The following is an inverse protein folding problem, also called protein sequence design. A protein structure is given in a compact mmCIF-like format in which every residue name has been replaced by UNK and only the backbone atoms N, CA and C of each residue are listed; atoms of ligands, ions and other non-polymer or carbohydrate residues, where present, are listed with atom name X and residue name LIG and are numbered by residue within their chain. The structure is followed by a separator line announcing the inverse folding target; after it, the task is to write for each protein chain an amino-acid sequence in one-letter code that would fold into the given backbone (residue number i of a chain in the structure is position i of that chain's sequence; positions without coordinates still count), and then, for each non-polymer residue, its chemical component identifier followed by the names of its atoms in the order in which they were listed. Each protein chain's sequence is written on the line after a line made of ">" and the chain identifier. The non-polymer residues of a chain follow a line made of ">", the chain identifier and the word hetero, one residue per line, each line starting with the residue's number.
data_IF_745286647526
#
_entry.id   IF_745286647526
#
_cell.length_a   1.000
_cell.length_b   1.000
_cell.length_c   1.000
_cell.angle_alpha   90.00
_cell.angle_beta   90.00
_cell.angle_gamma   90.00
#
_symmetry.space_group_name_H-M   'P 1'
#
loop_
_entity.id
_entity.type
_entity.pdbx_description
1 polymer ?
#
# COMPACT_ATOMS: atom_id res chain seq x y z
N UNK A 1 44.66 53.76 32.08
CA UNK A 1 43.76 52.46 33.01
C UNK A 1 42.50 52.50 31.61
N UNK A 2 43.42 52.01 31.20
CA UNK A 2 42.29 51.50 30.24
C UNK A 2 41.95 50.32 28.88
N UNK A 3 43.07 48.75 29.22
CA UNK A 3 43.57 48.06 28.53
C UNK A 3 42.96 46.40 29.33
N UNK A 4 42.46 46.90 30.78
CA UNK A 4 42.10 45.27 31.04
C UNK A 4 40.88 45.07 30.53
N UNK A 5 39.86 46.18 30.42
CA UNK A 5 38.48 46.26 29.81
C UNK A 5 38.54 45.04 28.81
N UNK A 6 39.14 45.45 27.57
CA UNK A 6 38.94 44.96 26.33
C UNK A 6 38.91 43.34 26.48
N UNK A 7 40.00 42.76 27.24
CA UNK A 7 40.10 40.92 26.88
C UNK A 7 39.52 40.50 28.12
N UNK A 8 38.76 41.54 29.35
CA UNK A 8 37.23 40.92 29.74
C UNK A 8 36.05 41.04 28.98
N UNK A 9 35.86 41.64 28.49
CA UNK A 9 35.05 41.79 27.40
C UNK A 9 34.65 41.09 26.61
N UNK A 10 35.96 40.21 25.75
CA UNK A 10 36.22 38.87 25.27
C UNK A 10 35.70 37.94 25.97
N UNK A 11 36.10 37.95 27.08
CA UNK A 11 36.41 36.48 27.66
C UNK A 11 34.63 36.40 28.03
N UNK A 12 33.63 37.84 28.37
CA UNK A 12 32.19 37.24 28.68
C UNK A 12 31.48 37.30 27.63
N UNK A 13 32.01 37.92 26.25
CA UNK A 13 31.74 37.01 24.85
C UNK A 13 31.43 35.98 24.25
N UNK A 14 32.87 35.05 24.74
CA UNK A 14 33.27 33.69 24.68
C UNK A 14 32.61 32.82 25.85
N UNK A 15 32.16 33.09 26.97
CA UNK A 15 31.20 32.30 27.83
C UNK A 15 30.13 32.68 27.15
N UNK A 16 29.43 33.41 27.15
CA UNK A 16 27.88 33.68 26.19
C UNK A 16 27.81 32.56 25.37
N UNK A 17 28.83 32.81 23.75
CA UNK A 17 28.44 31.86 23.34
C UNK A 17 28.87 30.22 23.15
N UNK A 18 29.62 30.15 24.20
CA UNK A 18 29.57 29.04 24.28
C UNK A 18 28.69 28.30 25.54
N UNK A 19 27.84 29.00 26.48
CA UNK A 19 26.44 28.85 26.74
C UNK A 19 25.37 28.69 25.48
N UNK A 20 26.09 29.34 24.35
CA UNK A 20 24.75 29.42 23.72
C UNK A 20 24.87 27.70 22.93
N UNK A 21 26.36 27.60 22.64
CA UNK A 21 26.91 26.21 22.10
C UNK A 21 26.29 24.98 22.85
N UNK A 22 26.51 24.99 24.13
CA UNK A 22 25.93 23.71 24.94
C UNK A 22 24.43 23.84 24.92
N UNK A 23 23.84 24.96 24.99
CA UNK A 23 22.25 24.95 24.86
C UNK A 23 21.51 24.21 23.30
N UNK A 24 22.63 24.97 22.15
CA UNK A 24 22.30 23.64 20.98
C UNK A 24 22.49 22.47 21.21
N UNK A 25 23.82 22.05 21.33
CA UNK A 25 24.51 20.91 21.57
C UNK A 25 23.44 19.91 22.44
N UNK A 26 22.70 20.42 23.45
CA UNK A 26 21.89 19.63 24.37
C UNK A 26 20.54 19.30 23.66
N UNK A 27 19.99 20.58 22.68
CA UNK A 27 18.86 20.29 22.16
C UNK A 27 19.24 19.20 21.20
N UNK A 28 20.22 19.42 20.61
CA UNK A 28 20.55 17.99 19.00
C UNK A 28 20.76 16.46 19.84
N UNK A 29 21.40 16.71 20.92
CA UNK A 29 21.40 14.78 21.60
C UNK A 29 20.45 14.73 21.70
N UNK A 30 19.16 15.43 22.09
CA UNK A 30 17.82 15.17 23.10
C UNK A 30 16.76 14.39 21.41
N UNK A 31 17.17 15.48 20.30
CA UNK A 31 17.00 15.34 19.05
C UNK A 31 17.32 14.03 18.59
N UNK A 32 18.34 13.41 18.36
CA UNK A 32 19.23 12.25 18.47
C UNK A 32 18.70 10.98 18.95
N UNK A 33 18.34 11.59 20.18
CA UNK A 33 18.05 10.05 20.54
C UNK A 33 16.59 10.02 19.87
N UNK A 34 15.68 10.91 20.07
CA UNK A 34 14.32 10.62 19.52
C UNK A 34 13.68 9.81 18.12
N UNK A 35 14.97 9.85 17.50
CA UNK A 35 15.22 9.89 16.19
C UNK A 35 15.20 8.07 15.80
N UNK A 36 15.88 7.06 16.65
CA UNK A 36 15.81 5.85 16.35
C UNK A 36 14.41 5.25 16.83
N UNK A 37 14.13 5.83 17.84
CA UNK A 37 12.67 5.27 18.37
C UNK A 37 11.95 5.66 17.06
N UNK A 38 11.91 6.54 16.22
CA UNK A 38 11.19 6.96 15.49
C UNK A 38 11.47 5.86 14.38
N UNK A 39 12.66 5.78 13.80
CA UNK A 39 12.68 5.00 12.79
C UNK A 39 11.87 3.63 13.02
N UNK A 40 12.85 3.10 14.21
CA UNK A 40 12.08 1.45 14.62
C UNK A 40 10.10 1.49 14.34
N UNK A 41 9.95 2.66 14.56
CA UNK A 41 8.38 2.51 14.42
C UNK A 41 8.05 3.20 13.24
N UNK A 42 8.60 3.60 12.37
CA UNK A 42 8.30 3.31 10.99
C UNK A 42 8.80 1.98 10.51
N UNK A 43 9.86 1.35 10.79
CA UNK A 43 9.72 0.28 10.55
C UNK A 43 8.77 -0.89 10.32
N UNK A 44 8.56 -0.97 11.62
CA UNK A 44 7.09 -2.27 12.48
C UNK A 44 5.76 -1.34 11.14
N UNK A 45 5.47 -0.20 11.35
CA UNK A 45 4.65 0.28 10.24
C UNK A 45 4.75 -0.20 8.85
N UNK A 46 6.03 -0.35 8.32
CA UNK A 46 6.31 -0.74 6.68
C UNK A 46 6.14 -2.62 6.92
N UNK A 47 6.28 -3.24 8.13
CA UNK A 47 6.71 -4.73 7.86
C UNK A 47 4.88 -5.09 8.19
N UNK A 48 4.28 -4.44 9.10
CA UNK A 48 3.07 -4.39 9.09
C UNK A 48 2.10 -3.90 7.63
N UNK A 49 2.33 -3.02 6.71
CA UNK A 49 2.11 -2.74 5.69
C UNK A 49 2.30 -3.95 4.59
N UNK A 50 3.61 -4.47 4.40
CA UNK A 50 4.19 -5.17 3.93
C UNK A 50 3.27 -6.76 4.21
N UNK A 51 3.40 -7.20 5.32
CA UNK A 51 2.14 -8.09 5.58
C UNK A 51 0.21 -8.13 5.20
N UNK A 52 0.06 -6.99 5.52
CA UNK A 52 -0.81 -6.60 4.42
C UNK A 52 -1.06 -6.61 2.92
N UNK A 53 -0.24 -5.96 2.07
CA UNK A 53 -0.05 -6.03 0.71
C UNK A 53 -0.22 -7.38 0.36
N UNK A 54 0.90 -8.52 0.71
CA UNK A 54 1.24 -10.17 0.78
C UNK A 54 -0.40 -10.61 0.68
N UNK A 55 -0.79 -10.07 2.35
CA UNK A 55 -2.74 -11.01 2.35
C UNK A 55 -3.43 -10.31 1.35
N UNK A 56 -3.72 -9.32 1.28
CA UNK A 56 -4.09 -8.71 -0.07
C UNK A 56 -3.96 -9.32 -1.78
N UNK A 57 -2.85 -9.67 -1.51
CA UNK A 57 -2.43 -10.47 -2.93
C UNK A 57 -2.56 -12.03 -2.92
N UNK A 58 -2.46 -12.36 -2.20
CA UNK A 58 -3.39 -13.98 -1.61
C UNK A 58 -4.76 -13.56 -1.66
N UNK A 59 -5.40 -12.59 -1.56
CA UNK A 59 -6.62 -12.43 -1.66
C UNK A 59 -7.41 -12.12 -3.05
N UNK A 60 -6.55 -11.59 -4.05
CA UNK A 60 -6.94 -11.40 -5.30
C UNK A 60 -6.41 -12.84 -5.82
N UNK A 61 -6.05 -13.33 -5.52
CA UNK A 61 -5.38 -14.71 -6.36
C UNK A 61 -6.83 -15.36 -6.23
N UNK A 62 -6.80 -15.43 -4.61
CA UNK A 62 -8.45 -16.44 -4.84
C UNK A 62 -9.86 -16.01 -5.01
N UNK A 63 -10.05 -14.78 -4.98
CA UNK A 63 -10.55 -13.87 -5.96
C UNK A 63 -10.63 -14.53 -7.79
N UNK A 64 -9.75 -14.06 -8.17
CA UNK A 64 -9.30 -14.22 -9.33
C UNK A 64 -9.37 -15.87 -10.10
N UNK A 65 -9.37 -17.06 -8.82
CA UNK A 65 -10.09 -18.27 -9.44
C UNK A 65 -11.12 -18.75 -8.84
N UNK A 66 -11.73 -18.01 -8.34
CA UNK A 66 -13.07 -18.02 -8.13
C UNK A 66 -14.18 -17.67 -9.06
N UNK A 67 -13.46 -16.31 -9.71
CA UNK A 67 -14.45 -15.77 -11.23
C UNK A 67 -14.06 -16.85 -11.87
N UNK A 68 -12.69 -17.13 -12.42
CA UNK A 68 -12.19 -17.92 -13.53
C UNK A 68 -13.47 -19.51 -13.12
N UNK A 69 -13.48 -19.75 -12.12
CA UNK A 69 -14.25 -20.96 -11.79
C UNK A 69 -15.86 -20.35 -12.28
N UNK A 70 -16.15 -19.24 -11.86
CA UNK A 70 -17.54 -19.18 -12.21
C UNK A 70 -17.90 -19.10 -13.68
N UNK A 71 -17.18 -18.08 -14.40
CA UNK A 71 -16.77 -17.75 -15.49
C UNK A 71 -16.87 -19.26 -16.54
N UNK A 72 -15.75 -19.96 -16.09
CA UNK A 72 -16.06 -21.32 -16.86
C UNK A 72 -17.08 -22.32 -16.69
N UNK A 73 -17.87 -22.20 -15.44
CA UNK A 73 -19.62 -23.44 -15.36
C UNK A 73 -20.90 -22.20 -16.26
N UNK A 74 -20.38 -20.73 -16.29
CA UNK A 74 -21.51 -19.66 -17.36
C UNK A 74 -20.84 -20.09 -18.26
N UNK A 75 -19.97 -20.06 -19.36
CA UNK A 75 -19.49 -20.78 -20.18
C UNK A 75 -19.89 -21.92 -21.15
N UNK A 76 -19.95 -22.79 -20.25
CA UNK A 76 -20.48 -24.23 -20.38
C UNK A 76 -22.11 -23.90 -20.05
N UNK A 77 -22.46 -23.65 -19.55
CA UNK A 77 -23.89 -23.18 -19.34
C UNK A 77 -24.62 -23.37 -20.55
N UNK A 78 -24.11 -21.08 -20.97
CA UNK A 78 -24.29 -21.18 -22.43
C UNK A 78 -24.05 -21.83 -23.55
N UNK A 79 -23.34 -22.64 -23.65
CA UNK A 79 -22.57 -23.49 -24.62
C UNK A 79 -24.11 -24.62 -25.05
N UNK A 80 -23.91 -25.01 -23.96
CA UNK A 80 -25.37 -25.83 -23.86
C UNK A 80 -26.72 -25.83 -23.95
N UNK A 81 -27.03 -24.44 -23.57
CA UNK A 81 -28.31 -23.67 -23.95
C UNK A 81 -28.18 -23.37 -25.52
N UNK A 82 -27.24 -22.97 -25.72
CA UNK A 82 -26.83 -22.46 -27.31
C UNK A 82 -27.04 -23.49 -28.46
N UNK A 83 -26.27 -24.79 -28.09
CA UNK A 83 -26.59 -26.11 -28.87
C UNK A 83 -27.66 -26.34 -28.64
N UNK A 84 -28.88 -26.54 -27.33
CA UNK A 84 -29.68 -26.80 -27.57
C UNK A 84 -30.96 -25.67 -28.23
N UNK A 85 -30.50 -24.53 -28.25
CA UNK A 85 -31.61 -24.07 -29.15
C UNK A 85 -31.06 -23.98 -30.73
N UNK A 86 -29.85 -24.33 -31.22
CA UNK A 86 -29.51 -24.81 -32.47
C UNK A 86 -30.80 -26.06 -33.09
N UNK A 87 -30.14 -27.12 -32.42
CA UNK A 87 -30.67 -28.19 -32.75
C UNK A 87 -32.96 -28.17 -32.71
N UNK A 88 -33.48 -27.12 -31.64
CA UNK A 88 -34.71 -26.81 -32.09
C UNK A 88 -34.78 -26.34 -33.04
N UNK A 89 -34.05 -25.37 -33.93
CA UNK A 89 -34.12 -24.53 -34.86
C UNK A 89 -33.94 -25.68 -36.20
N UNK A 90 -33.09 -26.41 -36.41
CA UNK A 90 -33.19 -27.89 -37.23
C UNK A 90 -34.54 -28.42 -37.38
N UNK A 91 -35.25 -28.95 -36.34
CA UNK A 91 -36.25 -29.65 -35.38
C UNK A 91 -37.52 -28.70 -36.25
N UNK A 92 -37.72 -27.70 -36.06
CA UNK A 92 -39.10 -26.94 -36.03
C UNK A 92 -39.44 -26.41 -37.69
N UNK A 93 -38.38 -26.49 -38.72
CA UNK A 93 -39.19 -26.14 -39.61
C UNK A 93 -39.50 -27.24 -40.18
N UNK A 94 -38.60 -28.43 -40.17
CA UNK A 94 -39.29 -29.71 -40.77
C UNK A 94 -40.69 -30.39 -39.79
N UNK A 95 -40.79 -29.76 -38.82
CA UNK A 95 -42.25 -30.11 -38.23
C UNK A 95 -43.28 -29.51 -38.58
N UNK A 96 -43.02 -28.02 -38.64
CA UNK A 96 -43.85 -27.03 -39.49
C UNK A 96 -44.30 -27.08 -40.81
N UNK A 97 -43.53 -27.71 -41.95
CA UNK A 97 -43.16 -28.42 -43.26
C UNK A 97 -44.34 -29.72 -43.00
N UNK A 98 -44.61 -30.60 -42.12
CA UNK A 98 -44.81 -31.65 -42.09
C UNK A 98 -46.38 -31.35 -41.33
N UNK A 99 -46.67 -30.63 -40.69
CA UNK A 99 -48.22 -30.40 -40.05
C UNK A 99 -49.08 -29.22 -40.89
N UNK A 100 -48.33 -28.43 -41.19
CA UNK A 100 -48.99 -26.83 -42.22
C UNK A 100 -48.88 -27.39 -43.68
N UNK A 101 -49.43 -27.80 -44.49
CA UNK A 101 -49.44 -28.20 -45.98
C UNK A 101 -49.20 -26.59 -46.79
#
# INVERSE_FOLDING_TARGET
>A
MSTATAPEARLGSIERDLAVVQHRLHQIEHRHESVPTRVTKLEQQFEHMSGQLAQLNEGQQALTDVVTGIGRKITWALAIASTLWAILQMVGPTLLRVFVP
#
